data_IF_274626028207
#
_entry.id   IF_274626028207
#
_cell.length_a   1.000
_cell.length_b   1.000
_cell.length_c   1.000
_cell.angle_alpha   90.00
_cell.angle_beta   90.00
_cell.angle_gamma   90.00
#
_symmetry.space_group_name_H-M   'P 1'
#
loop_
_entity.id
_entity.type
_entity.pdbx_description
1 polymer ?
#
# COMPACT_ATOMS: atom_id res chain seq x y z
N UNK A 1 1.82 -4.31 23.41
CA UNK A 1 1.70 -3.01 23.74
C UNK A 1 1.06 -2.26 22.55
N UNK A 2 0.27 -3.34 21.60
CA UNK A 2 -0.32 -2.98 20.24
C UNK A 2 -1.68 -3.15 19.88
N UNK A 3 -2.49 -3.53 20.63
CA UNK A 3 -4.17 -3.61 20.98
C UNK A 3 -4.67 -2.14 21.42
N UNK A 4 -3.77 -1.34 22.01
CA UNK A 4 -4.71 -0.28 23.24
C UNK A 4 -4.59 1.19 21.75
N UNK A 5 -4.49 0.96 20.97
CA UNK A 5 -5.28 2.58 20.19
C UNK A 5 -6.29 1.85 19.28
N UNK A 6 -6.77 0.83 19.35
CA UNK A 6 -8.76 0.61 18.82
C UNK A 6 -9.76 1.04 19.55
N UNK A 7 -9.02 1.25 20.96
CA UNK A 7 -10.28 1.49 22.13
C UNK A 7 -11.10 2.85 22.62
N UNK A 8 -10.65 3.46 21.80
CA UNK A 8 -10.71 5.06 21.77
C UNK A 8 -11.72 6.16 20.87
N UNK A 9 -12.66 5.22 20.34
CA UNK A 9 -13.43 5.49 19.08
C UNK A 9 -14.25 4.37 19.00
N UNK A 10 -15.09 3.66 19.71
CA UNK A 10 -16.30 2.86 19.39
C UNK A 10 -16.02 2.20 17.69
N UNK A 11 -14.80 1.64 17.43
CA UNK A 11 -14.70 0.47 16.36
C UNK A 11 -15.00 -0.71 16.06
N UNK A 12 -15.89 -0.83 16.12
CA UNK A 12 -16.48 -2.13 15.63
C UNK A 12 -16.80 -2.60 13.74
N UNK A 13 -16.53 -1.09 13.14
CA UNK A 13 -16.00 -1.46 11.80
C UNK A 13 -15.29 -1.55 11.04
N UNK A 14 -14.22 -1.64 11.58
CA UNK A 14 -12.56 -2.53 10.79
C UNK A 14 -12.10 -3.72 10.56
N UNK A 15 -12.74 -3.79 9.03
CA UNK A 15 -12.31 -4.93 8.61
C UNK A 15 -10.74 -5.23 8.19
N UNK A 16 -10.85 -6.87 8.32
CA UNK A 16 -9.00 -7.27 8.12
C UNK A 16 -9.43 -7.80 6.27
N UNK A 17 -8.57 -6.83 5.92
CA UNK A 17 -7.65 -6.88 4.38
C UNK A 17 -6.67 -8.13 4.46
N UNK A 18 -6.49 -8.58 3.39
CA UNK A 18 -5.83 -9.72 2.56
C UNK A 18 -4.92 -9.88 1.73
N UNK A 19 -4.94 -8.66 0.90
CA UNK A 19 -4.21 -8.40 0.22
C UNK A 19 -2.64 -8.31 0.16
N UNK A 20 -2.13 -9.37 -0.80
CA UNK A 20 -0.41 -8.84 -0.60
C UNK A 20 0.20 -8.47 -1.52
N UNK A 21 1.59 -8.75 -2.24
CA UNK A 21 2.33 -8.33 -3.11
C UNK A 21 2.27 -9.05 -4.42
N UNK A 22 1.78 -8.30 -5.93
CA UNK A 22 1.58 -8.64 -6.52
C UNK A 22 2.26 -9.08 -7.19
N UNK A 23 2.80 -10.69 -7.58
CA UNK A 23 4.09 -11.36 -7.92
C UNK A 23 4.05 -11.03 -9.66
N UNK A 24 2.78 -11.01 -10.57
CA UNK A 24 3.06 -10.79 -11.65
C UNK A 24 3.43 -9.28 -12.20
N UNK A 25 3.31 -8.62 -11.40
CA UNK A 25 4.15 -7.31 -11.72
C UNK A 25 5.62 -7.03 -11.00
N UNK A 26 6.05 -7.66 -9.76
CA UNK A 26 7.45 -8.07 -9.52
C UNK A 26 8.93 -7.82 -10.55
N UNK A 27 9.14 -6.79 -10.60
CA UNK A 27 10.51 -6.53 -11.78
C UNK A 27 11.44 -7.85 -10.94
N UNK A 28 12.32 -8.36 -12.02
CA UNK A 28 13.52 -9.86 -11.70
C UNK A 28 14.42 -9.40 -10.28
N UNK A 29 14.48 -8.68 -10.16
CA UNK A 29 15.36 -7.56 -8.78
C UNK A 29 14.48 -7.87 -7.73
N UNK A 30 13.27 -8.07 -7.74
CA UNK A 30 12.31 -8.26 -6.17
C UNK A 30 11.99 -9.45 -6.15
N UNK A 31 12.18 -10.09 -5.03
CA UNK A 31 11.85 -11.26 -4.96
C UNK A 31 10.69 -11.22 -3.71
N UNK A 32 9.98 -11.80 -3.85
CA UNK A 32 8.54 -11.95 -2.73
C UNK A 32 8.65 -13.71 -1.59
N UNK A 33 8.67 -13.17 -0.72
CA UNK A 33 7.86 -14.20 0.54
C UNK A 33 7.30 -15.29 -0.24
N UNK A 34 7.05 -16.88 0.52
CA UNK A 34 6.13 -17.59 -0.28
C UNK A 34 4.19 -17.44 0.13
N UNK A 35 4.22 -16.38 0.87
CA UNK A 35 2.94 -15.93 1.03
C UNK A 35 3.11 -14.45 0.27
N UNK A 36 3.84 -14.08 0.14
CA UNK A 36 3.86 -12.73 -1.25
C UNK A 36 3.35 -11.46 -0.06
N UNK A 37 3.58 -11.30 1.10
CA UNK A 37 4.11 -10.53 2.36
C UNK A 37 5.20 -9.81 2.64
N UNK A 38 5.74 -10.69 2.11
CA UNK A 38 7.35 -9.77 1.94
C UNK A 38 8.23 -9.43 0.60
N UNK A 39 8.86 -8.51 0.50
CA UNK A 39 9.69 -8.29 -0.13
C UNK A 39 11.00 -7.85 -0.43
N UNK A 40 11.68 -8.58 -1.33
CA UNK A 40 13.02 -8.32 -0.98
C UNK A 40 13.52 -7.84 -2.08
N UNK A 41 14.53 -6.53 -1.92
CA UNK A 41 15.27 -5.99 -3.08
C UNK A 41 16.52 -6.65 -3.38
N UNK A 42 16.72 -6.79 -4.74
CA UNK A 42 18.49 -6.41 -5.20
C UNK A 42 19.01 -7.98 -3.71
N UNK A 43 18.24 -8.74 -4.38
CA UNK A 43 19.08 -10.74 -3.24
C UNK A 43 20.10 -10.73 -4.22
N UNK A 44 20.40 -10.66 -5.63
CA UNK A 44 21.42 -11.55 -5.98
C UNK A 44 23.00 -11.41 -5.74
N UNK A 45 24.06 -12.22 -5.31
CA UNK A 45 24.98 -12.52 -4.55
C UNK A 45 26.37 -12.08 -5.65
N UNK A 46 25.83 -11.85 -7.08
CA UNK A 46 26.56 -11.50 -7.89
C UNK A 46 26.24 -10.12 -8.54
N UNK A 47 24.95 -9.73 -8.82
CA UNK A 47 24.45 -8.40 -9.19
C UNK A 47 24.58 -7.72 -7.95
N UNK A 48 25.03 -6.54 -7.88
CA UNK A 48 24.62 -5.61 -6.65
C UNK A 48 23.12 -4.78 -7.29
N UNK A 49 22.66 -4.00 -6.64
CA UNK A 49 21.73 -2.83 -7.37
C UNK A 49 22.09 -2.98 -8.73
N UNK A 50 21.20 -2.59 -9.41
CA UNK A 50 20.55 -2.46 -11.03
C UNK A 50 20.07 -1.38 -10.94
N UNK A 51 19.79 -0.32 -10.26
CA UNK A 51 18.56 0.43 -10.37
C UNK A 51 17.36 1.03 -8.88
N UNK A 52 16.39 1.72 -9.22
CA UNK A 52 15.28 1.32 -8.54
C UNK A 52 14.25 0.53 -9.06
N UNK A 53 13.76 -0.02 -8.32
CA UNK A 53 12.85 -1.10 -8.25
C UNK A 53 11.90 -1.23 -7.62
N UNK A 54 10.34 -1.18 -7.55
CA UNK A 54 9.53 -1.60 -6.78
C UNK A 54 8.57 -2.50 -6.99
N UNK A 55 7.39 -2.84 -5.82
CA UNK A 55 6.57 -3.84 -6.38
C UNK A 55 4.74 -2.94 -5.92
N UNK A 56 4.27 -3.74 -6.96
CA UNK A 56 2.84 -3.21 -6.31
C UNK A 56 1.59 -4.12 -5.73
N UNK A 57 1.14 -3.65 -4.66
CA UNK A 57 -0.02 -4.71 -4.39
C UNK A 57 -1.29 -5.43 -4.78
N UNK A 58 -1.80 -6.63 -4.77
CA UNK A 58 -2.72 -7.46 -5.70
C UNK A 58 -4.14 -6.49 -5.91
N UNK A 59 -4.24 -5.72 -4.47
CA UNK A 59 -5.56 -4.63 -5.00
C UNK A 59 -5.29 -3.49 -5.05
N UNK A 60 -6.08 -2.84 -6.10
CA UNK A 60 -6.25 -1.29 -6.27
C UNK A 60 -7.42 -0.44 -5.22
N UNK A 61 -7.45 0.29 -4.89
CA UNK A 61 -8.44 0.63 -4.04
C UNK A 61 -8.79 1.67 -4.54
N UNK A 62 -10.51 1.87 -4.90
CA UNK A 62 -11.25 3.09 -5.46
C UNK A 62 -12.24 3.74 -4.76
N UNK A 63 -12.42 3.32 -3.61
CA UNK A 63 -13.85 4.19 -1.96
C UNK A 63 -13.27 3.54 -1.12
N UNK A 64 -13.34 3.80 -0.34
CA UNK A 64 -13.57 3.81 1.37
C UNK A 64 -12.04 4.05 2.14
N UNK A 65 -11.90 3.55 3.35
CA UNK A 65 -10.84 4.09 4.22
C UNK A 65 -9.86 3.06 4.04
N UNK A 66 -8.86 2.87 3.42
CA UNK A 66 -7.57 1.52 3.53
C UNK A 66 -6.48 1.44 4.92
N UNK A 67 -5.91 1.31 5.44
CA UNK A 67 -4.81 1.07 5.89
C UNK A 67 -3.82 -0.43 6.35
N UNK A 68 -2.32 0.01 5.72
CA UNK A 68 -1.74 -1.21 5.95
C UNK A 68 -0.79 -0.69 6.52
N UNK A 69 0.47 -1.67 7.00
CA UNK A 69 1.66 -1.36 7.50
C UNK A 69 2.95 -1.55 6.56
N UNK A 70 3.96 -0.93 6.55
CA UNK A 70 5.21 -1.81 6.18
C UNK A 70 5.97 -1.89 7.11
N UNK A 71 6.68 -3.04 6.92
CA UNK A 71 7.69 -3.03 8.01
C UNK A 71 9.16 -3.26 7.87
N UNK A 72 10.14 -2.19 8.27
CA UNK A 72 10.99 -2.10 7.72
C UNK A 72 12.11 -3.07 8.65
N UNK A 73 12.17 -4.57 8.18
CA UNK A 73 13.52 -5.75 8.81
C UNK A 73 14.44 -5.76 9.04
N UNK A 74 15.38 -4.44 8.52
CA UNK A 74 16.49 -3.95 8.70
C UNK A 74 16.68 -2.73 8.22
N UNK A 75 17.33 -2.06 9.00
CA UNK A 75 17.51 -0.17 8.64
C UNK A 75 17.39 -0.11 7.43
N UNK A 76 17.02 0.83 6.64
CA UNK A 76 16.86 1.27 5.32
C UNK A 76 17.95 1.70 4.89
N UNK A 77 18.81 1.53 3.95
CA UNK A 77 20.37 2.39 3.38
C UNK A 77 20.15 2.48 1.96
N UNK A 78 21.36 2.97 1.74
CA UNK A 78 21.50 3.21 0.07
C UNK A 78 20.65 4.61 -0.26
N UNK A 79 20.47 4.90 -1.33
CA UNK A 79 19.67 6.30 -1.55
C UNK A 79 18.09 6.28 -1.62
N UNK A 80 17.45 5.78 -2.04
CA UNK A 80 15.59 5.91 -1.91
C UNK A 80 15.73 4.29 -1.47
N UNK A 81 14.48 4.63 -0.25
CA UNK A 81 13.31 3.46 0.01
C UNK A 81 12.36 3.58 0.17
N UNK A 82 11.59 3.78 -0.08
CA UNK A 82 10.21 4.19 -0.02
C UNK A 82 8.87 3.83 -0.11
N UNK A 83 8.06 4.17 0.48
CA UNK A 83 6.38 3.50 1.10
C UNK A 83 5.68 4.55 0.48
N UNK A 84 4.19 4.46 -0.19
CA UNK A 84 3.53 5.42 -0.95
C UNK A 84 2.66 4.56 -1.76
N UNK A 85 1.87 5.20 -2.68
CA UNK A 85 0.72 4.31 -3.40
C UNK A 85 1.55 5.01 -5.42
N UNK A 86 0.37 4.32 -5.65
CA UNK A 86 0.60 4.84 -7.21
C UNK A 86 -1.08 4.17 -8.55
N UNK A 87 -1.13 4.67 -9.08
CA UNK A 87 -2.19 4.24 -10.07
C UNK A 87 -1.67 2.86 -11.17
N UNK A 88 -2.20 2.39 -11.69
CA UNK A 88 -1.96 1.26 -12.57
C UNK A 88 -0.78 1.59 -13.69
N UNK A 89 -1.01 2.61 -13.96
CA UNK A 89 0.47 2.72 -14.82
C UNK A 89 1.61 3.48 -14.35
N UNK A 90 2.08 3.55 -12.78
CA UNK A 90 2.95 3.78 -12.25
C UNK A 90 3.91 3.14 -12.42
N UNK A 91 5.36 3.72 -12.49
CA UNK A 91 6.29 2.86 -12.97
C UNK A 91 6.97 1.94 -12.08
N UNK A 92 7.28 0.49 -12.08
CA UNK A 92 8.13 -0.01 -11.22
C UNK A 92 9.61 -0.14 -11.41
N UNK A 93 10.30 0.32 -12.56
CA UNK A 93 11.82 0.02 -12.42
C UNK A 93 11.99 1.27 -13.18
N UNK A 94 13.40 1.69 -13.27
CA UNK A 94 14.03 2.40 -13.59
C UNK A 94 14.85 2.08 -14.58
N UNK A 95 15.66 2.98 -15.62
CA UNK A 95 16.35 1.97 -16.19
C UNK A 95 17.57 1.50 -15.73
N UNK A 96 18.52 1.19 -16.39
CA UNK A 96 19.79 0.29 -15.82
C UNK A 96 20.37 1.43 -15.18
N UNK A 97 21.55 0.80 -13.97
CA UNK A 97 22.13 2.26 -13.55
C UNK A 97 21.81 3.29 -12.76
N UNK A 98 20.08 3.68 -12.91
CA UNK A 98 19.45 4.80 -12.40
C UNK A 98 18.85 4.51 -11.07
N UNK A 99 19.84 5.70 -9.92
CA UNK A 99 19.04 5.85 -8.92
C UNK A 99 17.82 6.47 -8.21
N UNK A 100 16.90 6.61 -8.30
CA UNK A 100 16.37 7.62 -8.31
C UNK A 100 14.95 7.32 -7.16
N UNK A 101 14.26 7.98 -6.53
CA UNK A 101 13.20 7.96 -5.53
C UNK A 101 12.06 7.88 -6.50
N UNK A 102 11.72 6.48 -7.15
CA UNK A 102 10.39 6.05 -7.90
C UNK A 102 9.49 6.37 -7.27
N UNK A 103 8.82 6.86 -6.38
CA UNK A 103 7.60 6.78 -5.70
C UNK A 103 7.50 8.67 -6.22
N UNK A 104 6.21 8.89 -6.60
CA UNK A 104 6.62 10.50 -7.31
C UNK A 104 7.63 11.44 -7.85
N UNK A 105 8.32 10.10 -8.88
CA UNK A 105 8.91 11.31 -9.95
C UNK A 105 8.01 11.54 -10.55
N UNK A 106 6.59 11.18 -11.08
CA UNK A 106 6.08 11.60 -11.63
C UNK A 106 4.21 11.83 -11.37
N UNK A 107 3.43 11.66 -12.22
CA UNK A 107 2.33 12.32 -12.26
C UNK A 107 1.04 10.57 -11.31
N UNK A 108 2.12 9.84 -11.27
CA UNK A 108 0.46 8.92 -11.40
C UNK A 108 1.48 7.60 -9.87
N UNK A 109 2.60 8.49 -9.35
CA UNK A 109 2.34 7.75 -8.01
C UNK A 109 2.97 9.13 -6.70
N UNK A 110 2.82 8.49 -5.17
CA UNK A 110 3.07 9.61 -4.45
C UNK A 110 3.53 8.44 -3.20
N UNK A 111 5.06 9.36 -2.82
CA UNK A 111 5.95 8.33 -1.85
C UNK A 111 6.68 9.34 -1.05
N UNK A 112 6.70 8.58 0.57
CA UNK A 112 7.19 8.76 1.32
C UNK A 112 8.62 8.07 1.31
N UNK A 113 9.90 8.71 1.69
CA UNK A 113 11.22 8.02 1.24
C UNK A 113 11.65 7.97 2.88
N UNK A 114 12.82 7.30 3.28
CA UNK A 114 13.02 7.07 4.86
C UNK A 114 13.80 8.36 5.49
N UNK A 115 13.94 9.25 4.39
CA UNK A 115 14.99 10.13 4.22
C UNK A 115 13.55 11.00 4.99
N UNK A 116 12.64 10.85 5.46
CA UNK A 116 11.35 11.59 5.56
C UNK A 116 10.66 13.08 4.23
N UNK A 117 11.04 12.34 3.65
CA UNK A 117 10.53 13.49 2.21
C UNK A 117 9.69 12.85 1.67
N UNK A 118 8.75 13.67 1.32
CA UNK A 118 7.54 12.91 0.18
C UNK A 118 7.94 13.59 -0.81
N UNK A 119 7.03 13.02 -2.44
CA UNK A 119 7.24 13.06 -3.79
C UNK A 119 6.26 12.92 -3.77
N UNK A 120 5.85 13.57 -5.17
CA UNK A 120 4.81 13.54 -6.11
C UNK A 120 4.74 14.48 -7.01
N UNK A 121 4.72 14.23 -8.47
CA UNK A 121 5.06 14.78 -9.59
C UNK A 121 6.19 15.66 -9.73
N UNK A 122 7.22 14.73 -9.23
CA UNK A 122 8.30 15.34 -9.27
C UNK A 122 9.38 16.68 -8.72
N UNK A 123 7.93 16.69 -7.69
CA UNK A 123 7.89 17.80 -6.31
C UNK A 123 8.53 17.12 -4.93
N UNK A 124 9.17 17.73 -4.54
CA UNK A 124 9.87 17.00 -2.87
C UNK A 124 9.37 18.28 -2.32
N UNK A 125 8.78 17.72 -0.83
CA UNK A 125 9.15 18.00 0.71
C UNK A 125 9.70 17.30 1.57
N UNK A 126 9.92 18.00 2.38
CA UNK A 126 10.26 17.59 3.66
C UNK A 126 9.23 17.70 4.50
N UNK A 127 9.00 16.56 5.23
CA UNK A 127 7.60 15.89 5.71
C UNK A 127 7.88 15.30 7.03
N UNK A 128 8.77 14.40 7.51
CA UNK A 128 8.85 14.36 8.93
C UNK A 128 10.59 13.75 8.98
N UNK A 129 10.75 13.38 10.28
CA UNK A 129 12.65 13.41 10.82
C UNK A 129 12.44 11.81 9.66
N UNK A 130 13.40 11.91 9.25
CA UNK A 130 14.35 10.54 8.87
C UNK A 130 14.36 9.21 9.98
N UNK A 131 13.99 7.59 9.40
CA UNK A 131 14.15 6.67 10.25
C UNK A 131 14.99 6.02 9.46
N UNK A 132 16.08 5.25 10.64
CA UNK A 132 16.40 4.53 10.41
C UNK A 132 16.95 3.09 11.30
N UNK A 133 15.66 2.88 12.16
CA UNK A 133 15.39 2.00 13.30
C UNK A 133 15.35 0.75 12.28
N UNK A 134 15.87 -0.61 12.72
CA UNK A 134 15.16 -1.78 12.35
C UNK A 134 14.24 -1.64 13.37
N UNK A 135 12.94 -2.68 12.41
CA UNK A 135 11.88 -2.38 12.41
C UNK A 135 10.80 -1.69 12.77
N UNK A 136 11.40 -0.27 11.90
CA UNK A 136 10.21 0.65 12.33
C UNK A 136 8.92 0.11 11.15
N UNK A 137 7.92 0.87 11.61
CA UNK A 137 6.47 0.56 10.99
C UNK A 137 5.99 1.95 10.70
N UNK A 138 5.90 1.80 9.14
CA UNK A 138 5.64 3.03 8.31
C UNK A 138 3.86 2.19 7.88
N UNK A 139 2.59 3.40 8.77
CA UNK A 139 1.70 3.26 8.48
C UNK A 139 1.06 3.96 7.42
N UNK A 140 0.28 3.38 6.40
CA UNK A 140 -0.13 3.99 5.67
C UNK A 140 -1.91 4.20 5.63
N UNK A 141 -2.31 5.40 5.53
CA UNK A 141 -3.85 5.49 5.62
C UNK A 141 -4.11 6.47 4.28
N UNK A 142 -5.03 5.40 3.51
CA UNK A 142 -5.44 6.37 2.24
C UNK A 142 -7.05 6.00 2.48
N UNK A 143 -7.22 7.87 2.19
CA UNK A 143 -8.38 7.44 2.21
C UNK A 143 -9.11 7.95 0.90
N UNK A 144 -10.03 7.18 0.04
CA UNK A 144 -10.32 7.18 -1.30
C UNK A 144 -11.84 7.81 -1.16
N UNK A 145 -12.35 8.01 -0.51
CA UNK A 145 -13.79 9.03 -0.21
C UNK A 145 -13.29 10.64 -0.14
N UNK A 146 -12.19 10.39 0.56
CA UNK A 146 -11.66 12.04 0.99
C UNK A 146 -10.14 12.06 -0.39
N UNK A 147 -10.20 11.01 -0.93
CA UNK A 147 -8.66 11.36 -1.82
C UNK A 147 -7.45 11.71 -1.30
N UNK A 148 -6.92 11.71 -0.02
CA UNK A 148 -6.09 11.38 0.85
C UNK A 148 -5.30 10.23 1.50
N UNK A 149 -3.96 10.93 1.40
CA UNK A 149 -2.74 9.90 2.07
C UNK A 149 -2.11 10.52 3.15
N UNK A 150 -2.53 9.46 4.02
CA UNK A 150 -1.70 10.24 5.55
C UNK A 150 -0.44 8.73 5.79
N UNK A 151 0.58 8.99 6.57
CA UNK A 151 1.41 8.09 7.23
C UNK A 151 1.16 8.26 8.69
N UNK A 152 1.70 7.21 9.18
CA UNK A 152 2.06 7.17 10.82
C UNK A 152 3.36 6.28 10.82
N UNK A 153 3.97 6.58 11.77
CA UNK A 153 5.69 5.98 12.04
C UNK A 153 5.49 5.00 13.96
N UNK A 154 5.61 4.18 13.79
CA UNK A 154 5.87 3.20 14.88
C UNK A 154 4.25 3.29 15.63
N UNK A 155 2.80 3.65 15.25
CA UNK A 155 1.84 4.15 15.58
C UNK A 155 1.58 5.46 15.95
N UNK A 156 2.77 6.62 15.64
CA UNK A 156 2.50 7.94 15.82
C UNK A 156 2.06 8.61 14.32
N UNK A 157 1.39 9.47 14.45
CA UNK A 157 0.47 10.09 13.30
C UNK A 157 1.70 11.10 13.10
N UNK A 158 1.82 11.01 11.43
CA UNK A 158 3.04 11.93 10.75
C UNK A 158 2.32 13.15 10.80
N UNK A 159 0.88 13.02 9.91
CA UNK A 159 0.17 13.83 9.73
C UNK A 159 -0.32 13.99 7.88
N UNK A 160 -1.30 14.79 7.09
CA UNK A 160 -1.24 14.65 5.93
C UNK A 160 -0.76 15.01 4.93
N UNK A 161 -0.14 13.58 4.10
CA UNK A 161 0.87 13.97 3.20
C UNK A 161 0.47 14.27 2.00
N UNK A 162 -0.78 14.37 1.13
CA UNK A 162 -1.35 14.04 0.10
C UNK A 162 -2.80 14.31 0.30
N UNK A 163 -3.31 14.82 -0.67
CA UNK A 163 -4.70 15.58 -0.50
C UNK A 163 -4.54 16.05 -2.32
N UNK A 164 -6.04 15.32 -3.17
CA UNK A 164 -6.38 15.22 -4.24
C UNK A 164 -6.07 14.12 -5.30
N UNK A 165 -6.01 12.69 -4.33
CA UNK A 165 -5.54 11.99 -5.23
C UNK A 165 -6.45 11.62 -6.07
N UNK A 166 -6.46 10.69 -7.81
CA UNK A 166 -7.35 10.82 -8.25
C UNK A 166 -8.54 9.35 -8.28
N UNK A 167 -9.79 9.79 -8.22
CA UNK A 167 -11.06 8.67 -8.68
C UNK A 167 -10.61 7.17 -9.36
N UNK A 168 -9.66 7.02 -9.17
CA UNK A 168 -8.83 5.66 -9.96
C UNK A 168 -8.37 4.64 -9.16
N UNK A 169 -8.42 3.61 -9.62
CA UNK A 169 -7.55 2.67 -8.59
C UNK A 169 -6.61 3.06 -7.92
N UNK A 170 -6.07 2.64 -6.68
CA UNK A 170 -4.97 3.41 -6.43
C UNK A 170 -4.65 2.13 -5.63
N UNK A 171 -2.72 2.10 -5.68
CA UNK A 171 -2.60 0.81 -5.20
C UNK A 171 -1.57 0.50 -4.19
N UNK A 172 -1.11 0.15 -3.19
CA UNK A 172 0.18 0.39 -2.59
C UNK A 172 1.60 0.01 -3.36
N UNK A 173 2.46 0.75 -2.98
CA UNK A 173 3.64 0.54 -3.64
C UNK A 173 5.19 0.80 -2.60
N UNK A 174 5.76 -0.29 -2.54
CA UNK A 174 7.04 0.04 -2.10
C UNK A 174 8.65 -0.31 -2.89
N UNK A 175 9.66 0.44 -2.58
CA UNK A 175 10.63 0.48 -3.86
C UNK A 175 11.81 0.67 -2.74
N UNK A 176 12.91 0.10 -3.72
CA UNK A 176 14.26 0.30 -3.06
C UNK A 176 15.17 0.54 -4.05
N UNK A 177 16.43 0.94 -4.03
CA UNK A 177 17.73 0.72 -4.47
C UNK A 177 18.62 0.13 -3.80
N UNK A 178 18.21 -0.08 -2.65
CA UNK A 178 19.74 -0.85 -1.59
C UNK A 178 19.27 -2.40 -1.80
N UNK A 179 20.54 -2.62 -1.93
CA UNK A 179 20.64 -4.12 -1.80
C UNK A 179 20.18 -4.76 -0.56
N UNK A 180 19.25 -6.24 -0.08
CA UNK A 180 19.30 -7.04 0.74
C UNK A 180 18.17 -5.54 1.94
N UNK A 181 17.76 -4.61 1.30
CA UNK A 181 16.27 -4.54 1.56
C UNK A 181 14.89 -5.51 1.40
N UNK A 182 14.23 -5.67 2.93
CA UNK A 182 13.54 -6.58 3.34
C UNK A 182 12.81 -5.50 3.60
N UNK A 183 11.26 -5.56 3.05
CA UNK A 183 9.99 -4.86 3.68
C UNK A 183 8.82 -5.75 3.68
N UNK A 184 8.27 -5.81 4.62
CA UNK A 184 7.22 -7.22 5.06
C UNK A 184 5.54 -6.19 5.28
N UNK A 185 4.92 -6.86 4.90
CA UNK A 185 3.44 -6.09 5.04
C UNK A 185 2.64 -6.60 6.60
N UNK A 186 2.38 -5.44 7.56
CA UNK A 186 2.05 -6.24 8.82
C UNK A 186 0.10 -5.93 8.76
N UNK A 187 -0.24 -5.23 9.24
CA UNK A 187 -1.65 -5.04 9.76
C UNK A 187 -2.59 -4.59 8.51
N UNK A 188 -3.21 -5.02 8.11
CA UNK A 188 -4.32 -4.63 7.22
C UNK A 188 -5.87 -4.59 7.34
N UNK A 189 -6.11 -3.27 7.15
CA UNK A 189 -7.69 -3.13 7.47
C UNK A 189 -8.33 -1.66 6.38
N UNK A 190 -9.59 -2.03 6.51
CA UNK A 190 -10.34 -1.37 5.15
C UNK A 190 -11.67 -1.08 6.36
N UNK A 191 -12.21 0.37 6.32
CA UNK A 191 -13.35 0.55 6.49
C UNK A 191 -14.09 1.31 5.11
N UNK A 192 -15.73 0.95 5.47
CA UNK A 192 -16.49 1.76 4.62
C UNK A 192 -17.26 2.28 5.01
N UNK A 193 -17.56 3.96 4.62
CA UNK A 193 -18.53 4.79 4.99
C UNK A 193 -19.83 4.80 5.20
N UNK A 194 -20.54 4.05 3.65
CA UNK A 194 -21.59 4.26 3.45
C UNK A 194 -22.16 2.77 3.72
N UNK A 195 -23.67 2.95 4.50
CA UNK A 195 -24.23 1.97 4.72
C UNK A 195 -24.02 0.99 3.38
N UNK A 196 -24.04 1.13 1.81
CA UNK A 196 -24.34 0.91 0.87
C UNK A 196 -23.21 -0.32 1.03
N UNK A 197 -21.87 0.12 1.10
CA UNK A 197 -20.62 -0.20 1.02
C UNK A 197 -20.29 -1.54 2.50
N UNK A 198 -20.96 -1.08 3.88
CA UNK A 198 -20.65 -1.54 4.54
C UNK A 198 -21.71 -2.89 4.35
N UNK A 199 -22.80 -2.92 3.96
CA UNK A 199 -24.11 -4.34 3.37
C UNK A 199 -23.48 -4.95 2.08
N UNK A 200 -22.64 -4.73 1.56
CA UNK A 200 -21.97 -4.49 0.54
C UNK A 200 -20.93 -5.96 1.17
N UNK A 201 -19.89 -5.34 2.09
CA UNK A 201 -18.57 -5.53 2.61
C UNK A 201 -19.05 -7.73 3.63
N UNK A 202 -20.25 -6.96 3.73
CA UNK A 202 -21.16 -7.97 4.78
C UNK A 202 -21.23 -9.60 3.83
N UNK A 203 -22.10 -8.92 2.83
CA UNK A 203 -22.67 -9.80 1.55
C UNK A 203 -21.51 -10.31 1.35
N UNK A 204 -20.36 -9.72 0.83
CA UNK A 204 -19.36 -10.42 0.28
C UNK A 204 -18.63 -11.49 1.31
N UNK A 205 -18.30 -11.52 2.52
CA UNK A 205 -17.27 -12.04 3.60
C UNK A 205 -18.90 -12.98 3.86
N UNK A 206 -20.01 -13.40 3.58
CA UNK A 206 -20.73 -14.22 3.54
C UNK A 206 -20.95 -15.03 2.35
N UNK A 207 -21.16 -14.53 1.41
CA UNK A 207 -20.09 -15.62 -0.13
C UNK A 207 -19.21 -15.76 0.03
N UNK A 208 -19.34 -17.30 -0.06
CA UNK A 208 -17.92 -18.12 -0.34
C UNK A 208 -17.65 -18.19 -2.19
N UNK A 209 -18.26 -17.68 -2.79
CA UNK A 209 -18.22 -17.69 -4.25
C UNK A 209 -19.34 -16.71 -4.90
N UNK A 210 -18.67 -15.94 -6.12
CA UNK A 210 -19.67 -15.16 -6.66
C UNK A 210 -20.58 -15.82 -7.41
N UNK A 211 -20.43 -17.28 -7.88
CA UNK A 211 -21.65 -18.22 -7.98
C UNK A 211 -22.57 -18.19 -7.04
N UNK A 212 -22.99 -17.83 -5.81
CA UNK A 212 -24.25 -17.70 -5.34
C UNK A 212 -24.68 -16.59 -5.00
N UNK A 213 -24.05 -15.70 -5.81
CA UNK A 213 -25.05 -14.26 -6.11
C UNK A 213 -26.43 -14.52 -6.64
N UNK A 214 -26.51 -15.29 -7.63
CA UNK A 214 -27.42 -15.95 -8.07
C UNK A 214 -28.80 -16.68 -7.58
N UNK A 215 -28.44 -17.24 -6.46
CA UNK A 215 -29.12 -17.68 -5.35
C UNK A 215 -29.82 -16.72 -4.25
N UNK A 216 -29.35 -15.17 -4.32
CA UNK A 216 -29.54 -14.67 -3.41
C UNK A 216 -31.13 -14.08 -3.95
N UNK A 217 -32.01 -14.31 -2.81
CA UNK A 217 -33.60 -13.79 -3.32
C UNK A 217 -33.59 -12.24 -3.44
N UNK A 218 -32.71 -11.55 -4.62
CA UNK A 218 -32.23 -10.38 -4.68
C UNK A 218 -32.63 -9.72 -5.84
N UNK A 219 -33.04 -8.58 -6.37
CA UNK A 219 -33.29 -7.73 -7.47
C UNK A 219 -31.81 -7.95 -8.26
N UNK A 220 -32.06 -8.15 -9.88
CA UNK A 220 -30.76 -8.48 -10.74
C UNK A 220 -29.79 -7.19 -10.18
N UNK A 221 -30.43 -5.90 -10.23
CA UNK A 221 -29.37 -4.51 -10.42
C UNK A 221 -28.50 -5.34 -9.19
N UNK A 222 -28.88 -5.66 -8.14
CA UNK A 222 -28.23 -5.54 -6.59
C UNK A 222 -27.03 -6.71 -6.87
N UNK A 223 -28.09 -7.93 -7.94
CA UNK A 223 -26.86 -8.95 -8.00
C UNK A 223 -25.85 -8.76 -8.74
N UNK A 224 -26.08 -7.79 -9.66
CA UNK A 224 -25.42 -7.10 -10.53
C UNK A 224 -24.37 -6.13 -9.19
N UNK A 225 -24.98 -5.05 -9.17
CA UNK A 225 -24.04 -4.46 -7.51
C UNK A 225 -22.92 -5.35 -6.89
N UNK A 226 -23.57 -6.63 -6.34
CA UNK A 226 -22.24 -7.49 -6.07
C UNK A 226 -21.51 -8.07 -6.40
N UNK A 227 -21.60 -8.54 -8.16
CA UNK A 227 -20.24 -8.81 -8.98
C UNK A 227 -19.27 -8.26 -9.17
N UNK A 228 -19.67 -6.98 -9.57
CA UNK A 228 -18.92 -5.90 -9.89
C UNK A 228 -18.38 -4.54 -8.74
N UNK A 229 -18.94 -4.34 -7.56
CA UNK A 229 -18.28 -4.46 -6.67
C UNK A 229 -17.14 -4.91 -5.97
#
# INVERSE_FOLDING_TARGET
MVAVILECTGQNDQMVDQWVWDGHCAPAAVKLSSNFEAAYFHTDPVNMSTGTVGVRGTKGFEDGEHYWEIVFLEPPAGSSVMVGVGTSRAVLSSDYCQYVNLLGMDRESWGLSYKGITWHGGLSCQFCEPFFDRRTVIGCHLDMDRGTLSFSRNGQHLGLAFTGLPREPIYPIISSTATDTELELGLRTCRYLSLQGKCMSVVKKCLRSVDLVDQLPLPESIRQCIRVW
#
